data_IF_895946602829
#
_entry.id   IF_895946602829
#
_cell.length_a   1.000
_cell.length_b   1.000
_cell.length_c   1.000
_cell.angle_alpha   90.00
_cell.angle_beta   90.00
_cell.angle_gamma   90.00
#
_symmetry.space_group_name_H-M   'P 1'
#
loop_
_entity.id
_entity.type
_entity.pdbx_description
1 polymer ?
#
# COMPACT_ATOMS: atom_id res chain seq x y z
N UNK A 1 116.59 -49.72 29.59
CA UNK A 1 115.93 -48.38 28.88
C UNK A 1 114.63 -48.53 28.96
N UNK A 2 113.78 -48.63 29.86
CA UNK A 2 112.21 -48.09 29.51
C UNK A 2 112.18 -47.63 28.11
N UNK A 3 110.96 -47.80 27.52
CA UNK A 3 109.30 -46.97 27.19
C UNK A 3 108.28 -48.10 26.93
N UNK A 4 107.47 -47.99 28.55
CA UNK A 4 105.90 -47.92 28.59
C UNK A 4 105.04 -47.28 27.49
N UNK A 5 104.22 -47.89 26.89
CA UNK A 5 103.32 -47.28 25.93
C UNK A 5 102.11 -47.81 26.82
N UNK A 6 101.79 -46.48 27.90
CA UNK A 6 100.58 -46.57 28.34
C UNK A 6 99.46 -46.74 27.07
N UNK A 7 99.07 -47.41 26.80
CA UNK A 7 97.72 -47.00 25.93
C UNK A 7 96.41 -46.29 26.79
N UNK A 8 96.38 -45.02 26.64
CA UNK A 8 94.69 -44.30 27.36
C UNK A 8 93.58 -45.36 26.85
N UNK A 9 92.76 -45.43 27.16
CA UNK A 9 91.29 -46.12 26.67
C UNK A 9 91.01 -44.59 26.26
N UNK A 10 90.37 -45.18 24.62
CA UNK A 10 89.52 -44.31 23.97
C UNK A 10 88.17 -43.83 24.54
N UNK A 11 88.22 -43.11 25.50
CA UNK A 11 86.95 -42.63 26.30
C UNK A 11 85.68 -42.90 25.43
N UNK A 12 84.45 -42.89 25.89
CA UNK A 12 83.46 -43.69 25.30
C UNK A 12 82.59 -42.44 24.12
N UNK A 13 82.93 -41.73 23.90
CA UNK A 13 82.61 -40.63 22.52
C UNK A 13 81.45 -41.42 21.99
N UNK A 14 81.66 -42.41 21.83
CA UNK A 14 80.30 -43.54 20.80
C UNK A 14 78.96 -43.31 21.72
N UNK A 15 79.21 -43.67 22.82
CA UNK A 15 78.04 -43.99 23.68
C UNK A 15 77.13 -42.52 24.14
N UNK A 16 78.17 -41.57 24.50
CA UNK A 16 77.91 -40.16 24.41
C UNK A 16 76.89 -39.36 23.13
N UNK A 17 77.32 -39.63 22.03
CA UNK A 17 76.80 -39.35 20.72
C UNK A 17 75.40 -39.82 20.65
N UNK A 18 75.29 -41.09 21.04
CA UNK A 18 74.31 -42.34 20.68
C UNK A 18 72.84 -41.19 21.92
N UNK A 19 73.29 -41.23 23.14
CA UNK A 19 72.54 -40.29 23.86
C UNK A 19 71.84 -38.97 23.64
N UNK A 20 72.90 -38.29 23.21
CA UNK A 20 72.73 -36.76 22.49
C UNK A 20 71.88 -37.12 21.32
N UNK A 21 71.99 -37.71 20.26
CA UNK A 21 71.18 -38.01 18.82
C UNK A 21 69.50 -38.36 19.50
N UNK A 22 69.31 -39.68 20.41
CA UNK A 22 68.08 -39.89 21.30
C UNK A 22 67.65 -38.82 21.88
N UNK A 23 68.28 -38.11 22.30
CA UNK A 23 67.38 -36.91 23.38
C UNK A 23 67.06 -35.73 22.84
N UNK A 24 67.74 -35.46 21.16
CA UNK A 24 67.91 -34.71 20.12
C UNK A 24 66.49 -35.16 19.69
N UNK A 25 66.15 -36.03 19.09
CA UNK A 25 64.88 -36.63 18.65
C UNK A 25 63.92 -37.42 19.01
N UNK A 26 64.06 -37.16 20.96
CA UNK A 26 62.71 -37.56 21.56
C UNK A 26 62.47 -35.84 21.86
N UNK A 27 63.19 -35.29 22.02
CA UNK A 27 62.79 -33.61 21.86
C UNK A 27 61.98 -32.78 20.52
N UNK A 28 62.75 -33.26 19.60
CA UNK A 28 61.81 -33.22 18.12
C UNK A 28 60.91 -33.73 18.30
N UNK A 29 60.36 -35.20 18.71
CA UNK A 29 58.84 -36.09 18.79
C UNK A 29 58.18 -34.98 19.37
N UNK A 30 58.25 -34.32 20.68
CA UNK A 30 57.74 -33.68 21.77
C UNK A 30 57.72 -32.25 20.83
N UNK A 31 57.97 -31.84 20.45
CA UNK A 31 57.85 -30.73 19.85
C UNK A 31 57.06 -30.68 18.57
N UNK A 32 56.78 -31.57 17.91
CA UNK A 32 56.21 -32.23 16.97
C UNK A 32 54.54 -32.54 17.07
N UNK A 33 54.19 -32.94 18.71
CA UNK A 33 53.27 -33.67 18.97
C UNK A 33 52.53 -32.26 19.71
N UNK A 34 53.07 -31.18 20.31
CA UNK A 34 52.86 -29.91 20.79
C UNK A 34 52.62 -29.37 19.48
N UNK A 35 53.18 -28.99 18.58
CA UNK A 35 52.50 -28.85 17.16
C UNK A 35 51.45 -28.82 16.43
N UNK A 36 51.30 -30.35 16.37
CA UNK A 36 49.87 -31.09 15.94
C UNK A 36 48.95 -30.67 16.82
N UNK A 37 48.98 -30.78 18.30
CA UNK A 37 47.71 -30.40 19.05
C UNK A 37 47.60 -29.00 18.58
N UNK A 38 48.22 -27.93 18.79
CA UNK A 38 48.23 -26.54 18.33
C UNK A 38 47.41 -26.71 17.28
N UNK A 39 47.96 -27.22 16.25
CA UNK A 39 47.16 -27.07 14.98
C UNK A 39 45.56 -27.80 15.11
N UNK A 40 46.15 -28.71 15.60
CA UNK A 40 44.28 -29.60 15.54
C UNK A 40 43.37 -28.58 16.18
N UNK A 41 43.66 -27.94 17.80
CA UNK A 41 43.00 -27.24 18.33
C UNK A 41 42.52 -26.05 17.38
N UNK A 42 43.42 -25.02 16.56
CA UNK A 42 43.11 -24.37 15.85
C UNK A 42 41.92 -24.57 14.77
N UNK A 43 42.27 -25.87 13.66
CA UNK A 43 41.28 -26.20 13.11
C UNK A 43 39.90 -26.40 14.00
N UNK A 44 39.54 -27.07 14.82
CA UNK A 44 38.50 -27.20 15.52
C UNK A 44 37.83 -25.72 15.54
N UNK A 45 38.62 -24.92 16.54
CA UNK A 45 37.93 -23.43 16.72
C UNK A 45 37.35 -23.18 15.46
N UNK A 46 38.38 -23.04 14.27
CA UNK A 46 38.10 -22.58 12.86
C UNK A 46 36.91 -23.39 12.33
N UNK A 47 36.46 -24.66 12.69
CA UNK A 47 35.35 -25.07 12.25
C UNK A 47 33.74 -24.93 12.94
N UNK A 48 34.22 -24.66 14.71
CA UNK A 48 33.27 -24.14 14.96
C UNK A 48 32.84 -22.58 14.51
N UNK A 49 33.65 -21.90 14.52
CA UNK A 49 33.56 -20.15 14.02
C UNK A 49 32.74 -20.23 12.38
N UNK A 50 33.11 -20.99 11.72
CA UNK A 50 32.67 -21.53 10.15
C UNK A 50 31.10 -21.95 10.38
N UNK A 51 30.74 -23.30 11.22
CA UNK A 51 29.83 -23.20 11.79
C UNK A 51 28.64 -21.64 12.16
N UNK A 52 29.28 -21.38 13.20
CA UNK A 52 28.23 -20.43 14.01
C UNK A 52 27.90 -19.00 12.64
N UNK A 53 29.39 -19.16 11.99
CA UNK A 53 28.88 -17.23 10.72
C UNK A 53 27.76 -18.36 9.35
N UNK A 54 28.15 -19.63 9.46
CA UNK A 54 26.47 -20.48 8.16
C UNK A 54 25.56 -20.34 9.45
N UNK A 55 25.45 -20.72 10.21
CA UNK A 55 23.90 -20.17 11.31
C UNK A 55 23.75 -18.84 11.00
N UNK A 56 24.59 -17.87 11.56
CA UNK A 56 23.86 -16.60 11.63
C UNK A 56 23.68 -16.19 10.28
N UNK A 57 23.95 -16.73 8.46
CA UNK A 57 23.72 -16.41 7.66
C UNK A 57 22.65 -16.23 7.30
N UNK A 58 22.08 -18.32 7.28
CA UNK A 58 21.16 -18.57 7.60
C UNK A 58 19.52 -18.11 8.10
N UNK A 59 20.24 -17.33 8.86
CA UNK A 59 19.16 -16.74 10.17
C UNK A 59 18.87 -15.50 9.71
N UNK A 60 19.99 -14.65 9.00
CA UNK A 60 20.10 -13.08 8.41
C UNK A 60 18.66 -13.57 6.69
N UNK A 61 18.74 -14.63 6.04
CA UNK A 61 18.48 -14.93 5.25
C UNK A 61 16.65 -14.94 5.42
N UNK A 62 16.99 -15.91 6.21
CA UNK A 62 15.35 -15.94 6.69
C UNK A 62 14.63 -14.32 7.35
N UNK A 63 15.43 -13.79 7.85
CA UNK A 63 14.77 -12.09 8.30
C UNK A 63 14.65 -11.88 7.22
N UNK A 64 15.42 -11.06 6.30
CA UNK A 64 15.20 -10.95 4.61
C UNK A 64 13.95 -11.50 3.62
N UNK A 65 13.61 -12.67 3.84
CA UNK A 65 12.60 -13.60 3.03
C UNK A 65 11.58 -12.65 3.74
N UNK A 66 11.65 -12.93 5.12
CA UNK A 66 10.32 -12.11 6.03
C UNK A 66 9.88 -10.73 5.79
N UNK A 67 11.15 -10.14 5.61
CA UNK A 67 10.92 -8.28 5.39
C UNK A 67 10.55 -8.60 3.85
N UNK A 68 10.52 -9.05 3.11
CA UNK A 68 10.67 -9.18 1.54
C UNK A 68 8.55 -9.87 1.27
N UNK A 69 8.42 -10.63 2.23
CA UNK A 69 6.70 -10.94 2.62
C UNK A 69 6.24 -9.86 2.81
N UNK A 70 6.57 -8.87 4.09
CA UNK A 70 5.69 -7.64 4.25
C UNK A 70 5.93 -6.92 3.70
N UNK A 71 6.65 -6.58 3.06
CA UNK A 71 7.25 -5.43 1.99
C UNK A 71 6.15 -5.71 0.92
N UNK A 72 5.87 -6.99 0.53
CA UNK A 72 5.16 -7.46 -1.00
C UNK A 72 3.53 -7.18 -0.19
N UNK A 73 3.20 -7.74 0.93
CA UNK A 73 1.91 -7.25 1.13
C UNK A 73 1.01 -5.80 1.65
N UNK A 74 2.38 -4.72 1.78
CA UNK A 74 2.43 -3.74 1.82
C UNK A 74 1.74 -3.03 0.27
N UNK A 75 2.92 -3.24 -0.27
CA UNK A 75 2.72 -3.30 -1.94
C UNK A 75 1.41 -3.43 -2.25
N UNK A 76 1.31 -4.49 -2.02
CA UNK A 76 -0.07 -5.33 -2.62
C UNK A 76 -1.68 -4.37 -2.16
N UNK A 77 -1.47 -3.98 -0.53
CA UNK A 77 -2.69 -2.95 0.36
C UNK A 77 -2.52 -1.56 -0.20
N UNK A 78 -1.55 -1.13 -0.66
CA UNK A 78 -1.41 0.51 -0.85
C UNK A 78 -1.67 0.46 -2.28
N UNK A 79 -1.21 -0.68 -3.32
CA UNK A 79 -2.12 -0.10 -4.78
C UNK A 79 -3.56 -0.77 -4.43
N UNK A 80 -4.20 -1.48 -3.89
CA UNK A 80 -5.78 -1.96 -3.75
C UNK A 80 -6.36 -0.31 -3.20
N UNK A 81 -5.50 0.21 -1.83
CA UNK A 81 -6.27 1.67 -1.39
C UNK A 81 -5.97 2.54 -2.80
N UNK A 82 -4.79 2.73 -2.96
CA UNK A 82 -5.03 3.77 -4.64
C UNK A 82 -5.92 3.37 -5.33
N UNK A 83 -6.52 2.24 -5.43
CA UNK A 83 -6.96 1.83 -6.91
C UNK A 83 -8.31 2.27 -5.77
N UNK A 84 -8.88 2.19 -4.77
CA UNK A 84 -10.25 2.54 -4.04
C UNK A 84 -10.22 4.05 -4.29
N UNK A 85 -9.54 4.82 -3.97
CA UNK A 85 -9.48 5.97 -4.13
C UNK A 85 -9.65 6.76 -5.21
N UNK A 86 -8.75 6.18 -6.12
CA UNK A 86 -9.50 6.62 -7.90
C UNK A 86 -10.48 6.45 -8.03
N UNK A 87 -11.17 5.17 -7.90
CA UNK A 87 -12.83 4.58 -7.74
C UNK A 87 -13.57 5.73 -7.29
N UNK A 88 -13.52 6.37 -6.05
CA UNK A 88 -13.91 7.17 -4.99
C UNK A 88 -14.00 8.64 -6.23
N UNK A 89 -12.86 9.12 -6.44
CA UNK A 89 -12.80 10.71 -6.94
C UNK A 89 -13.65 9.88 -8.46
N UNK A 90 -13.86 9.28 -8.87
CA UNK A 90 -14.66 9.11 -10.12
C UNK A 90 -15.94 8.66 -9.87
N UNK A 91 -16.12 7.92 -8.88
CA UNK A 91 -17.71 8.37 -8.23
C UNK A 91 -18.35 9.62 -8.46
N UNK A 92 -18.11 10.57 -7.12
CA UNK A 92 -18.01 11.85 -7.00
C UNK A 92 -17.87 12.62 -7.90
N UNK A 93 -17.35 12.57 -9.20
CA UNK A 93 -17.30 13.54 -10.11
C UNK A 93 -18.45 12.96 -10.83
N UNK A 94 -18.46 11.62 -11.08
CA UNK A 94 -20.02 11.39 -11.98
C UNK A 94 -21.17 11.83 -11.41
N UNK A 95 -21.72 11.95 -10.01
CA UNK A 95 -22.32 12.77 -9.31
C UNK A 95 -22.24 14.39 -9.67
N UNK A 96 -20.86 14.91 -9.45
CA UNK A 96 -21.07 15.80 -9.64
C UNK A 96 -21.97 16.63 -11.41
N UNK A 97 -21.36 15.68 -12.86
CA UNK A 97 -22.04 15.55 -13.50
C UNK A 97 -23.57 15.66 -13.69
N UNK A 98 -24.08 14.69 -12.85
CA UNK A 98 -25.57 14.34 -12.89
C UNK A 98 -26.15 15.61 -12.29
N UNK A 99 -25.67 16.81 -11.15
CA UNK A 99 -26.16 17.69 -10.60
C UNK A 99 -26.19 18.79 -11.86
N UNK A 100 -24.83 18.99 -12.67
CA UNK A 100 -24.88 20.25 -13.60
C UNK A 100 -25.91 19.67 -14.30
N UNK A 101 -25.61 18.50 -15.23
CA UNK A 101 -26.77 18.20 -15.85
C UNK A 101 -28.30 18.31 -16.12
N UNK A 102 -28.46 18.14 -14.53
CA UNK A 102 -29.87 19.00 -14.09
C UNK A 102 -29.84 20.01 -14.19
N UNK A 103 -28.73 20.92 -13.72
CA UNK A 103 -29.19 22.57 -13.76
C UNK A 103 -29.44 22.88 -14.95
N UNK A 104 -28.41 22.63 -15.89
CA UNK A 104 -28.83 23.08 -17.39
C UNK A 104 -30.28 22.65 -17.53
N UNK A 105 -31.05 21.05 -17.57
CA UNK A 105 -32.54 20.79 -18.13
C UNK A 105 -33.40 22.35 -17.37
N UNK A 106 -32.72 22.65 -15.88
CA UNK A 106 -34.01 23.81 -15.33
C UNK A 106 -33.43 24.86 -15.86
N UNK A 107 -32.19 25.34 -16.53
CA UNK A 107 -32.15 26.81 -17.10
C UNK A 107 -32.78 26.33 -18.40
N UNK A 108 -32.73 25.34 -19.09
CA UNK A 108 -33.63 25.13 -20.82
C UNK A 108 -34.89 24.77 -20.62
N UNK A 109 -35.42 24.48 -19.44
CA UNK A 109 -36.89 25.09 -19.14
C UNK A 109 -37.14 25.51 -18.56
N UNK A 110 -36.46 27.00 -18.28
CA UNK A 110 -36.73 28.54 -18.04
C UNK A 110 -36.88 28.71 -16.13
N UNK A 111 -36.95 27.27 -15.94
CA UNK A 111 -37.56 27.41 -14.44
C UNK A 111 -36.23 28.17 -13.42
N UNK A 112 -34.96 28.12 -13.81
CA UNK A 112 -34.18 29.06 -12.92
C UNK A 112 -33.70 30.10 -14.24
N UNK A 113 -32.74 31.22 -13.91
CA UNK A 113 -31.88 31.93 -14.96
C UNK A 113 -30.73 31.37 -14.71
N UNK A 114 -30.29 31.24 -16.20
CA UNK A 114 -28.81 30.78 -16.49
C UNK A 114 -27.69 31.54 -15.74
N UNK A 115 -27.63 32.53 -15.50
CA UNK A 115 -26.32 33.12 -14.94
C UNK A 115 -27.13 32.68 -12.74
N UNK A 116 -27.37 31.92 -12.54
CA UNK A 116 -27.83 31.58 -11.46
C UNK A 116 -26.94 30.83 -11.25
N UNK A 117 -25.60 30.78 -9.75
CA UNK A 117 -24.57 30.05 -9.65
C UNK A 117 -25.06 29.34 -8.23
N UNK A 118 -24.72 27.87 -8.08
CA UNK A 118 -24.24 27.53 -6.90
C UNK A 118 -23.64 28.15 -5.62
N UNK A 119 -24.18 28.23 -4.66
CA UNK A 119 -23.97 28.86 -3.84
C UNK A 119 -23.75 28.06 -2.49
N UNK A 120 -22.94 28.99 -0.94
CA UNK A 120 -22.93 28.40 0.09
C UNK A 120 -23.32 28.94 1.19
N UNK A 121 -24.58 30.16 0.50
CA UNK A 121 -25.30 31.19 1.10
C UNK A 121 -26.94 30.17 1.82
N UNK A 122 -26.82 30.09 2.75
CA UNK A 122 -28.12 29.55 3.31
C UNK A 122 -29.42 30.33 2.70
N UNK A 123 -29.47 31.52 3.09
CA UNK A 123 -30.69 32.14 2.75
C UNK A 123 -31.05 32.27 0.87
N UNK A 124 -30.06 32.48 0.25
CA UNK A 124 -30.21 32.19 -1.27
C UNK A 124 -30.97 30.66 -1.44
N UNK A 125 -29.91 29.74 -0.57
CA UNK A 125 -31.07 28.23 -1.42
C UNK A 125 -32.30 28.18 -0.45
N UNK A 126 -32.79 28.98 0.76
CA UNK A 126 -33.60 29.03 1.24
C UNK A 126 -34.73 29.87 0.08
N UNK A 127 -34.09 30.42 -0.54
CA UNK A 127 -35.09 31.20 -1.23
C UNK A 127 -35.15 30.67 -3.00
N UNK A 128 -34.25 30.10 -3.35
CA UNK A 128 -34.43 29.28 -4.44
C UNK A 128 -34.98 27.93 -4.64
N UNK A 129 -34.99 27.32 -3.13
CA UNK A 129 -36.02 26.02 -3.52
C UNK A 129 -37.44 26.20 -3.60
N UNK A 130 -38.08 27.11 -2.82
CA UNK A 130 -39.28 27.26 -3.77
C UNK A 130 -39.60 28.21 -4.82
N UNK A 131 -38.82 28.73 -5.14
CA UNK A 131 -38.74 28.96 -6.92
C UNK A 131 -38.75 28.33 -7.63
N UNK A 132 -37.97 27.11 -7.42
CA UNK A 132 -37.61 25.97 -8.54
C UNK A 132 -38.77 25.12 -8.44
N UNK A 133 -39.68 25.32 -7.19
CA UNK A 133 -40.63 24.02 -7.14
C UNK A 133 -41.43 24.78 -7.98
N UNK A 134 -42.06 26.05 -7.66
CA UNK A 134 -43.27 26.70 -8.33
C UNK A 134 -42.61 27.10 -9.85
N UNK A 135 -41.76 27.09 -10.29
CA UNK A 135 -41.54 27.19 -11.49
C UNK A 135 -41.92 25.96 -12.44
N UNK A 136 -41.09 24.50 -11.55
CA UNK A 136 -41.71 23.28 -12.03
C UNK A 136 -43.26 23.26 -12.31
N UNK A 137 -43.82 23.53 -11.26
CA UNK A 137 -45.37 23.32 -11.11
C UNK A 137 -46.24 24.10 -12.42
N UNK A 138 -45.52 25.35 -12.85
CA UNK A 138 -46.20 25.74 -14.00
C UNK A 138 -45.35 25.30 -15.18
N UNK A 139 -44.44 24.61 -15.19
CA UNK A 139 -44.11 24.72 -16.67
C UNK A 139 -43.54 23.39 -16.88
N UNK A 140 -44.39 22.46 -15.92
CA UNK A 140 -43.93 20.85 -16.69
C UNK A 140 -45.60 20.11 -15.88
N UNK A 141 -46.46 19.33 -16.87
CA UNK A 141 -47.25 18.67 -16.57
C UNK A 141 -46.67 17.18 -16.37
N UNK A 142 -46.15 16.72 -14.73
CA UNK A 142 -46.13 15.55 -14.14
C UNK A 142 -44.64 15.46 -14.17
N UNK A 143 -43.57 16.51 -13.81
CA UNK A 143 -42.40 16.69 -13.07
C UNK A 143 -42.29 16.81 -11.82
N UNK A 144 -43.41 16.52 -10.85
CA UNK A 144 -43.98 16.36 -9.74
C UNK A 144 -42.76 15.54 -8.59
N UNK A 145 -41.44 15.35 -9.37
CA UNK A 145 -40.46 14.33 -8.42
C UNK A 145 -39.03 14.75 -8.09
N UNK A 146 -39.34 16.38 -7.85
CA UNK A 146 -37.76 16.52 -7.17
C UNK A 146 -38.41 17.51 -5.45
N UNK A 147 -37.98 16.60 -4.85
CA UNK A 147 -38.45 17.07 -3.09
C UNK A 147 -37.50 18.36 -3.30
N UNK A 148 -37.64 19.06 -1.61
CA UNK A 148 -36.85 20.08 -1.44
C UNK A 148 -35.35 19.71 -1.06
N UNK A 149 -34.74 18.72 -0.41
CA UNK A 149 -33.46 18.65 -0.35
C UNK A 149 -32.88 17.70 -1.47
N UNK A 150 -33.69 17.19 -2.44
CA UNK A 150 -32.74 16.75 -3.94
C UNK A 150 -32.23 18.25 -5.01
N UNK A 151 -33.29 18.99 -4.61
CA UNK A 151 -33.29 20.73 -5.37
C UNK A 151 -31.91 20.95 -4.30
N UNK A 152 -31.91 20.89 -3.30
CA UNK A 152 -31.32 21.66 -2.76
C UNK A 152 -29.62 21.16 -2.91
N UNK A 153 -29.86 19.93 -2.85
CA UNK A 153 -28.78 19.44 -3.55
C UNK A 153 -27.91 19.79 -5.11
N UNK A 154 -28.66 20.34 -5.57
CA UNK A 154 -28.47 20.73 -6.72
C UNK A 154 -27.60 22.05 -6.57
N UNK A 155 -27.61 22.94 -6.12
CA UNK A 155 -26.82 24.32 -5.88
C UNK A 155 -26.62 24.47 -4.18
N UNK A 156 -26.23 23.52 -3.07
CA UNK A 156 -25.58 23.79 -2.22
C UNK A 156 -24.25 23.40 -2.57
N UNK A 157 -23.43 24.29 -1.86
CA UNK A 157 -21.88 24.21 -1.88
C UNK A 157 -20.86 24.01 -0.75
N UNK A 158 -22.11 23.80 0.11
CA UNK A 158 -21.56 23.88 1.25
C UNK A 158 -20.50 22.00 1.50
N UNK A 159 -19.74 22.27 2.24
CA UNK A 159 -18.70 20.99 2.95
C UNK A 159 -19.86 19.38 3.00
N UNK A 160 -19.41 18.28 2.71
CA UNK A 160 -20.10 17.15 2.81
C UNK A 160 -21.37 17.07 2.13
N UNK A 161 -21.72 17.87 0.91
CA UNK A 161 -22.41 17.83 0.18
C UNK A 161 -21.98 17.12 -1.19
N UNK A 162 -23.48 16.28 -2.05
CA UNK A 162 -22.82 15.71 -2.65
C UNK A 162 -21.99 16.79 -4.44
N UNK A 163 -23.10 17.56 -3.96
CA UNK A 163 -22.09 18.98 -4.51
C UNK A 163 -20.36 18.70 -4.45
N UNK A 164 -20.21 18.61 -3.39
CA UNK A 164 -18.63 18.73 -3.26
C UNK A 164 -17.97 18.10 -3.06
N UNK A 165 -18.26 16.73 -3.26
CA UNK A 165 -17.39 15.75 -2.87
C UNK A 165 -16.28 15.17 -4.64
N UNK A 166 -16.71 16.30 -5.63
CA UNK A 166 -15.84 15.90 -6.79
C UNK A 166 -15.69 17.40 -7.34
N UNK A 167 -13.92 17.24 -7.02
CA UNK A 167 -13.67 18.64 -7.65
C UNK A 167 -12.39 18.16 -8.34
N UNK A 168 -12.45 18.90 -9.94
CA UNK A 168 -11.45 19.68 -10.72
C UNK A 168 -11.11 18.75 -11.88
N UNK A 169 -12.30 17.36 -12.51
CA UNK A 169 -12.32 16.63 -13.81
C UNK A 169 -13.56 16.09 -13.59
N UNK A 170 -14.29 16.84 -14.14
CA UNK A 170 -15.94 16.68 -14.64
C UNK A 170 -16.05 17.23 -15.66
N UNK A 171 -16.11 16.20 -16.86
CA UNK A 171 -16.77 16.61 -17.96
C UNK A 171 -16.99 15.32 -18.65
N UNK A 172 -17.35 14.51 -19.29
CA UNK A 172 -17.85 13.22 -20.29
C UNK A 172 -18.09 11.87 -19.43
N UNK A 173 -18.90 11.73 -17.83
CA UNK A 173 -19.30 10.79 -17.14
C UNK A 173 -20.58 10.09 -18.23
N UNK A 174 -20.40 8.74 -18.65
CA UNK A 174 -21.55 8.07 -19.32
C UNK A 174 -22.56 7.99 -18.34
N UNK A 175 -24.26 7.29 -18.91
CA UNK A 175 -25.02 7.09 -18.32
C UNK A 175 -25.17 6.23 -17.22
N UNK A 176 -24.31 5.04 -17.44
CA UNK A 176 -24.11 3.83 -16.61
C UNK A 176 -23.16 4.28 -15.55
N UNK A 177 -22.11 5.01 -15.75
CA UNK A 177 -21.44 5.35 -14.81
C UNK A 177 -21.86 6.57 -13.80
N UNK A 178 -22.47 6.99 -14.32
CA UNK A 178 -23.44 8.17 -12.91
C UNK A 178 -24.55 6.91 -12.17
N UNK A 179 -24.91 6.06 -12.79
CA UNK A 179 -25.81 5.41 -12.34
C UNK A 179 -25.13 4.41 -11.34
N UNK A 180 -24.17 3.71 -11.76
CA UNK A 180 -23.34 3.13 -10.36
C UNK A 180 -23.02 4.58 -9.36
N UNK A 181 -22.48 5.57 -9.49
CA UNK A 181 -22.15 6.19 -8.96
C UNK A 181 -23.62 6.78 -7.57
N UNK A 182 -24.76 6.68 -8.33
CA UNK A 182 -25.47 6.86 -7.53
C UNK A 182 -25.67 5.99 -6.36
N UNK A 183 -25.83 4.79 -6.44
CA UNK A 183 -26.06 3.82 -6.19
C UNK A 183 -25.01 3.18 -5.21
N UNK A 184 -23.89 3.51 -4.84
CA UNK A 184 -22.87 4.05 -3.84
C UNK A 184 -23.50 3.63 -2.71
N UNK A 185 -22.74 2.27 -1.97
CA UNK A 185 -23.56 2.04 -0.33
C UNK A 185 -22.81 2.58 0.60
N UNK A 186 -21.45 3.65 0.02
CA UNK A 186 -21.14 4.60 1.01
C UNK A 186 -21.66 5.98 1.08
N UNK A 187 -22.80 6.52 0.52
CA UNK A 187 -23.99 7.82 0.68
C UNK A 187 -24.54 7.19 1.94
N UNK A 188 -25.06 8.06 2.54
CA UNK A 188 -26.28 7.96 3.67
C UNK A 188 -27.85 7.54 3.08
N UNK A 189 -28.25 6.92 3.34
CA UNK A 189 -29.90 6.70 2.97
C UNK A 189 -30.58 7.83 2.45
N UNK A 190 -30.36 8.94 2.95
CA UNK A 190 -30.84 10.32 2.20
C UNK A 190 -30.44 11.16 1.62
N UNK A 191 -28.50 10.73 0.97
CA UNK A 191 -28.04 11.03 0.03
C UNK A 191 -28.62 10.10 -1.42
N UNK A 192 -28.24 8.60 -1.00
CA UNK A 192 -28.51 8.19 -2.03
C UNK A 192 -30.16 8.09 -2.15
N UNK A 193 -31.10 8.43 -1.61
CA UNK A 193 -32.28 8.53 -2.05
C UNK A 193 -32.22 9.95 -2.79
N UNK A 194 -31.80 11.15 -2.31
CA UNK A 194 -32.09 12.35 -3.14
C UNK A 194 -31.22 11.72 -4.67
N UNK A 195 -29.83 11.48 -4.67
CA UNK A 195 -29.64 11.26 -6.09
C UNK A 195 -29.94 10.03 -6.92
N UNK A 196 -31.23 9.58 -6.15
CA UNK A 196 -31.75 8.49 -7.31
C UNK A 196 -33.06 9.01 -8.10
N UNK A 197 -33.66 10.39 -6.94
CA UNK A 197 -34.43 10.94 -7.21
C UNK A 197 -34.31 11.87 -8.40
N UNK A 198 -33.21 12.59 -8.53
CA UNK A 198 -32.30 13.31 -8.87
C UNK A 198 -32.26 12.76 -10.39
N UNK A 199 -31.09 11.50 -10.53
CA UNK A 199 -31.36 10.62 -11.45
C UNK A 199 -32.28 10.07 -12.55
N UNK A 200 -33.50 9.81 -11.87
CA UNK A 200 -34.88 9.40 -12.32
C UNK A 200 -35.24 10.47 -13.10
N UNK A 201 -35.19 11.58 -12.43
CA UNK A 201 -35.77 13.37 -12.75
C UNK A 201 -34.90 13.53 -13.95
N UNK A 202 -33.37 13.67 -14.01
CA UNK A 202 -32.56 13.73 -15.44
C UNK A 202 -33.13 12.56 -16.70
N UNK A 203 -33.11 11.17 -16.04
CA UNK A 203 -33.77 10.21 -17.35
C UNK A 203 -35.04 10.25 -17.56
N UNK A 204 -36.25 11.05 -17.10
CA UNK A 204 -37.36 10.67 -17.60
C UNK A 204 -38.42 9.50 -16.77
N UNK A 205 -37.58 9.30 -15.24
CA UNK A 205 -38.35 8.35 -14.61
C UNK A 205 -37.89 6.95 -14.76
N UNK A 206 -36.83 7.14 -15.15
CA UNK A 206 -36.04 5.60 -15.43
C UNK A 206 -35.19 5.42 -13.78
N UNK A 207 -35.49 4.45 -13.40
CA UNK A 207 -34.82 4.17 -11.84
C UNK A 207 -33.37 3.53 -12.32
N UNK A 208 -32.29 4.17 -11.99
CA UNK A 208 -30.73 3.51 -11.72
C UNK A 208 -30.90 1.97 -11.91
N UNK A 209 -30.25 1.62 -13.16
CA UNK A 209 -30.00 -0.66 -12.52
C UNK A 209 -28.43 -0.33 -13.04
N UNK A 210 -28.05 -1.25 -11.92
CA UNK A 210 -26.64 -2.00 -12.59
C UNK A 210 -26.75 -2.55 -13.46
N UNK A 211 -26.07 -2.73 -14.88
CA UNK A 211 -26.34 -3.12 -15.72
C UNK A 211 -24.95 -4.23 -15.57
N UNK A 212 -25.52 -4.97 -14.59
CA UNK A 212 -24.23 -6.49 -14.56
C UNK A 212 -23.75 -6.62 -16.11
N UNK A 213 -22.62 -6.11 -16.64
CA UNK A 213 -22.16 -7.26 -17.93
C UNK A 213 -22.13 -8.67 -17.46
N UNK A 214 -22.69 -9.30 -18.76
CA UNK A 214 -22.99 -10.62 -19.14
C UNK A 214 -21.92 -10.96 -19.65
#
# INVERSE_FOLDING_TARGET
MNVDFEKKPFSDKNADLKVYFADTEQDWSRQFEQLEAKFEFQNENMKAEINRLRMAEVENKNIRVKHEGEINQLKTAVQQISNEIARLNVRALHRRVMLDKIRDKLVDKGVIPDDFKPTQNSNTLNRIVPLVIQGLNRNTHGLEMLSPPAIRAIFDTNLNTLRNDGNDVAHNASEKDIAEAVLDSRLTETDRENAKELFMWLNDGRKPTLQRNA
#
